data_IF_009012081833
#
_entry.id   IF_009012081833
#
_cell.length_a   1.000
_cell.length_b   1.000
_cell.length_c   1.000
_cell.angle_alpha   90.00
_cell.angle_beta   90.00
_cell.angle_gamma   90.00
#
_symmetry.space_group_name_H-M   'P 1'
#
loop_
_entity.id
_entity.type
_entity.pdbx_description
1 polymer ?
#
# COMPACT_ATOMS: atom_id res chain seq x y z
N UNK A 1 -0.56 6.89 7.40
CA UNK A 1 0.02 7.50 8.07
C UNK A 1 1.34 6.73 8.81
N UNK A 2 1.55 5.41 9.11
CA UNK A 2 2.89 4.75 9.81
C UNK A 2 3.93 4.18 8.19
N UNK A 3 2.58 3.94 7.42
CA UNK A 3 3.89 3.88 6.18
C UNK A 3 5.10 5.09 5.60
N UNK A 4 3.88 6.39 5.86
CA UNK A 4 4.32 7.40 5.69
C UNK A 4 5.41 7.97 5.99
N UNK A 5 5.93 7.50 7.66
CA UNK A 5 6.58 8.44 8.54
C UNK A 5 8.02 6.93 8.41
N UNK A 6 7.89 6.35 7.72
CA UNK A 6 8.62 5.10 7.50
C UNK A 6 9.27 5.85 6.08
N UNK A 7 8.53 6.05 4.99
CA UNK A 7 8.94 6.29 4.00
C UNK A 7 9.56 7.47 4.20
N UNK A 8 9.37 8.95 4.53
CA UNK A 8 10.11 9.84 4.94
C UNK A 8 11.66 9.61 5.97
N UNK A 9 11.57 8.48 6.69
CA UNK A 9 12.65 8.24 7.71
C UNK A 9 13.47 7.99 6.50
N UNK A 10 13.42 6.96 5.49
CA UNK A 10 14.00 6.20 4.61
C UNK A 10 14.21 6.98 3.35
N UNK A 11 13.94 8.18 3.39
CA UNK A 11 14.42 8.84 2.33
C UNK A 11 13.63 9.02 0.63
N UNK A 12 12.23 8.35 1.33
CA UNK A 12 11.13 8.27 -0.23
C UNK A 12 10.27 9.82 0.00
N UNK A 13 9.18 9.81 -0.79
CA UNK A 13 8.15 10.58 -0.92
C UNK A 13 6.85 10.32 -0.80
N UNK A 14 6.27 11.02 0.42
CA UNK A 14 4.51 11.15 0.31
C UNK A 14 3.98 12.28 -0.19
N UNK A 15 2.78 11.43 -1.25
CA UNK A 15 2.52 12.33 -1.87
C UNK A 15 0.93 12.31 -1.60
N UNK A 16 0.26 13.79 -1.29
CA UNK A 16 -0.94 14.30 -1.28
C UNK A 16 -1.72 13.64 -2.65
N UNK A 17 -2.42 12.80 -2.20
CA UNK A 17 -3.39 12.37 -3.86
C UNK A 17 -4.60 12.68 -3.64
N UNK A 18 -4.78 13.75 -4.03
CA UNK A 18 -6.59 14.13 -3.89
C UNK A 18 -7.42 13.31 -4.80
N UNK A 19 -7.21 13.14 -5.96
CA UNK A 19 -7.60 12.52 -6.74
C UNK A 19 -7.96 11.11 -6.38
N UNK A 20 -6.77 10.69 -5.90
CA UNK A 20 -7.05 9.00 -5.38
C UNK A 20 -6.91 8.64 -4.13
N UNK A 21 -7.63 9.43 -3.68
CA UNK A 21 -8.62 8.92 -2.04
C UNK A 21 -9.00 7.79 -1.99
N UNK A 22 -8.19 6.50 -1.38
CA UNK A 22 -9.21 6.05 -1.33
C UNK A 22 -9.98 5.29 0.38
N UNK A 23 -10.99 5.32 0.00
CA UNK A 23 -11.89 5.17 1.77
C UNK A 23 -13.15 3.95 0.97
N UNK A 24 -12.58 2.90 1.82
CA UNK A 24 -13.74 1.74 1.56
C UNK A 24 -12.60 0.70 1.17
N UNK A 25 -13.36 -0.64 0.87
CA UNK A 25 -12.82 -2.00 0.67
C UNK A 25 -12.48 -1.50 -0.93
N UNK A 26 -11.32 -2.48 -1.23
CA UNK A 26 -10.66 -2.54 -2.44
C UNK A 26 -10.29 -3.59 -2.80
N UNK A 27 -10.29 -4.02 -4.32
CA UNK A 27 -9.56 -5.54 -4.35
C UNK A 27 -8.38 -5.11 -4.37
N UNK A 28 -7.08 -5.73 -3.82
CA UNK A 28 -5.69 -5.59 -4.44
C UNK A 28 -5.00 -6.65 -4.83
N UNK A 29 -4.11 -6.78 -5.43
CA UNK A 29 -3.16 -8.09 -6.41
C UNK A 29 -1.74 -7.64 -5.38
N UNK A 30 -1.47 -9.09 -5.45
CA UNK A 30 0.23 -9.18 -4.66
C UNK A 30 1.13 -9.03 -5.95
N UNK A 31 1.85 -8.24 -6.04
CA UNK A 31 3.15 -8.49 -6.88
C UNK A 31 3.46 -9.93 -6.68
N UNK A 32 5.03 -9.71 -7.85
CA UNK A 32 5.85 -10.97 -7.71
C UNK A 32 6.79 -10.99 -6.24
N UNK A 33 7.02 -10.21 -5.32
CA UNK A 33 7.81 -10.12 -4.31
C UNK A 33 6.62 -10.23 -2.83
N UNK A 34 5.01 -9.41 -3.23
CA UNK A 34 4.33 -10.07 -2.54
C UNK A 34 3.90 -11.06 -2.69
N UNK A 35 3.69 -12.25 -3.96
CA UNK A 35 4.17 -13.66 -3.91
C UNK A 35 4.54 -14.47 -3.32
N UNK A 36 6.02 -13.56 -2.95
CA UNK A 36 7.36 -15.36 -2.28
C UNK A 36 7.12 -14.23 -0.88
N UNK A 37 6.45 -13.59 -0.51
CA UNK A 37 6.84 -13.04 0.92
C UNK A 37 5.92 -13.91 1.93
N UNK A 38 6.69 -14.56 2.65
CA UNK A 38 5.98 -15.20 3.96
C UNK A 38 4.62 -15.04 4.89
N UNK A 39 4.70 -13.39 4.74
CA UNK A 39 3.43 -12.49 5.43
C UNK A 39 2.74 -13.05 4.49
N UNK A 40 1.68 -13.28 3.44
CA UNK A 40 1.36 -13.06 2.13
C UNK A 40 1.38 -15.03 1.79
N UNK A 41 1.96 -15.24 2.59
CA UNK A 41 1.79 -17.33 2.33
C UNK A 41 0.20 -17.82 2.33
N UNK A 42 -0.62 -17.19 3.07
CA UNK A 42 -2.12 -17.65 2.93
C UNK A 42 -2.79 -16.79 2.33
N UNK A 43 -2.51 -15.97 1.29
CA UNK A 43 -3.73 -14.71 0.66
C UNK A 43 -3.98 -15.38 -0.43
N UNK A 44 -4.82 -15.13 -1.23
CA UNK A 44 -5.21 -15.12 -2.59
C UNK A 44 -4.09 -14.29 -3.10
N UNK A 45 -3.92 -14.52 -4.30
CA UNK A 45 -3.49 -13.52 -5.14
C UNK A 45 -4.13 -12.09 -4.64
N UNK A 46 -5.06 -12.08 -5.57
CA UNK A 46 -5.90 -10.57 -5.43
C UNK A 46 -7.33 -11.12 -4.11
N UNK A 47 -7.42 -9.61 -3.28
CA UNK A 47 -8.45 -9.85 -2.13
C UNK A 47 -8.75 -8.45 -1.77
N UNK A 48 -9.92 -8.43 -1.12
CA UNK A 48 -10.34 -7.34 -0.55
C UNK A 48 -9.65 -6.30 0.79
N UNK A 49 -9.49 -5.24 0.77
CA UNK A 49 -8.64 -4.95 2.13
C UNK A 49 -9.57 -3.25 2.04
N UNK A 50 -9.29 -3.33 3.62
CA UNK A 50 -10.08 -1.44 3.83
C UNK A 50 -8.67 -0.50 3.60
N UNK A 51 -9.02 0.30 2.77
CA UNK A 51 -8.22 1.31 2.67
C UNK A 51 -9.24 2.76 3.43
N UNK A 52 -8.06 3.65 3.75
CA UNK A 52 -8.33 4.80 4.17
C UNK A 52 -7.14 5.68 4.91
N UNK A 53 -6.66 5.94 3.00
CA UNK A 53 -5.67 6.55 3.07
C UNK A 53 -5.80 7.86 2.13
N UNK A 54 -5.41 9.10 2.02
CA UNK A 54 -5.46 10.58 1.46
C UNK A 54 -4.49 10.65 0.77
N UNK A 55 -3.11 9.89 0.99
CA UNK A 55 -1.89 10.06 0.52
C UNK A 55 -0.84 8.50 0.05
N UNK A 56 -0.28 8.76 -1.20
CA UNK A 56 0.17 7.66 -0.82
C UNK A 56 1.88 7.43 -1.08
N UNK A 57 2.74 6.70 -1.24
CA UNK A 57 4.06 6.08 -1.18
C UNK A 57 4.48 6.34 -2.43
N UNK A 58 5.44 7.31 -2.87
CA UNK A 58 6.20 6.92 -4.04
C UNK A 58 7.50 6.55 -3.66
N UNK A 59 8.20 5.39 -4.02
CA UNK A 59 9.23 4.79 -3.69
C UNK A 59 10.23 5.45 -4.95
N UNK A 60 11.75 5.49 -4.83
CA UNK A 60 12.43 5.88 -6.05
C UNK A 60 12.44 4.97 -6.88
#
# INVERSE_FOLDING_TARGET
MGIQVISKALGGEVILDNEHREVGTYSITLNEDGQQDPLFSKFPKTFLTQMGHKCRVSVL
#
